data_IF_888469177444
#
_entry.id   IF_888469177444
#
_cell.length_a   1.000
_cell.length_b   1.000
_cell.length_c   1.000
_cell.angle_alpha   90.00
_cell.angle_beta   90.00
_cell.angle_gamma   90.00
#
_symmetry.space_group_name_H-M   'P 1'
#
loop_
_entity.id
_entity.type
_entity.pdbx_description
1 polymer ?
#
# COMPACT_ATOMS: atom_id res chain seq x y z
N UNK A 1 -12.28 -35.83 47.22
CA UNK A 1 -12.74 -34.61 46.76
C UNK A 1 -11.68 -34.18 45.53
N UNK A 2 -11.88 -34.61 44.87
CA UNK A 2 -11.62 -33.76 43.64
C UNK A 2 -11.97 -32.57 42.77
N UNK A 3 -11.10 -31.97 41.79
CA UNK A 3 -11.38 -31.39 40.93
C UNK A 3 -10.32 -29.69 40.72
N UNK A 4 -8.84 -29.87 40.67
CA UNK A 4 -7.93 -28.93 40.29
C UNK A 4 -7.04 -29.35 39.15
N UNK A 5 -8.01 -29.73 37.67
CA UNK A 5 -7.19 -30.02 36.43
C UNK A 5 -8.10 -30.23 35.46
N UNK A 6 -8.66 -28.53 35.27
CA UNK A 6 -9.41 -28.44 34.36
C UNK A 6 -9.91 -26.73 33.64
N UNK A 7 -8.25 -26.34 33.71
CA UNK A 7 -8.31 -25.07 33.02
C UNK A 7 -7.10 -24.55 32.15
N UNK A 8 -6.05 -25.71 31.92
CA UNK A 8 -5.65 -25.62 31.15
C UNK A 8 -5.54 -26.14 29.82
N UNK A 9 -6.74 -26.45 29.16
CA UNK A 9 -6.90 -27.26 27.98
C UNK A 9 -7.69 -26.39 27.02
N UNK A 10 -7.97 -25.41 27.43
CA UNK A 10 -9.28 -24.52 26.27
C UNK A 10 -7.86 -23.37 25.76
N UNK A 11 -7.29 -23.20 25.91
CA UNK A 11 -6.57 -22.32 25.17
C UNK A 11 -5.59 -22.39 24.02
N UNK A 12 -5.48 -23.76 23.77
CA UNK A 12 -4.53 -23.91 22.92
C UNK A 12 -5.30 -24.44 21.02
N UNK A 13 -6.28 -23.92 20.99
CA UNK A 13 -7.37 -24.51 19.62
C UNK A 13 -7.11 -23.52 19.10
N UNK A 14 -6.44 -22.19 19.27
CA UNK A 14 -6.62 -20.89 18.70
C UNK A 14 -5.20 -20.80 18.07
N UNK A 15 -4.38 -21.19 18.97
CA UNK A 15 -3.02 -21.24 18.70
C UNK A 15 -2.10 -21.47 17.51
N UNK A 16 -2.78 -23.26 17.23
CA UNK A 16 -2.12 -23.89 16.27
C UNK A 16 -2.76 -24.17 14.80
N UNK A 17 -3.61 -23.06 14.49
CA UNK A 17 -3.92 -22.57 13.27
C UNK A 17 -2.99 -21.43 13.08
N UNK A 18 -2.49 -20.67 13.66
CA UNK A 18 -1.89 -19.54 13.27
C UNK A 18 -0.42 -20.01 13.19
N UNK A 19 0.06 -20.88 13.88
CA UNK A 19 1.53 -21.54 13.30
C UNK A 19 1.87 -22.05 11.87
N UNK A 20 0.71 -23.14 12.15
CA UNK A 20 0.40 -23.75 11.27
C UNK A 20 0.34 -23.23 9.71
N UNK A 21 -0.27 -22.17 9.71
CA UNK A 21 -0.81 -21.52 8.75
C UNK A 21 0.67 -20.55 8.49
N UNK A 22 1.24 -19.60 8.94
CA UNK A 22 2.21 -19.03 8.61
C UNK A 22 3.15 -19.85 8.21
N UNK A 23 3.44 -21.42 8.66
CA UNK A 23 4.69 -22.60 8.09
C UNK A 23 4.05 -22.51 6.68
N UNK A 24 3.34 -23.42 6.58
CA UNK A 24 2.64 -23.35 5.05
C UNK A 24 2.47 -22.35 3.95
N UNK A 25 2.34 -21.10 4.50
CA UNK A 25 2.25 -19.97 3.60
C UNK A 25 3.48 -18.96 3.51
N UNK A 26 4.33 -19.81 4.71
CA UNK A 26 5.60 -18.82 4.08
C UNK A 26 5.94 -18.35 3.18
N UNK A 27 6.14 -19.07 2.46
CA UNK A 27 6.59 -18.69 1.31
C UNK A 27 6.01 -18.34 0.00
N UNK A 28 4.63 -18.59 -0.10
CA UNK A 28 3.67 -17.49 -0.49
C UNK A 28 3.78 -16.29 -0.19
N UNK A 29 3.33 -16.03 1.15
CA UNK A 29 4.04 -14.53 1.69
C UNK A 29 5.31 -13.32 1.34
N UNK A 30 6.09 -14.53 1.85
CA UNK A 30 7.59 -14.06 1.34
C UNK A 30 7.75 -13.50 -0.56
N UNK A 31 7.02 -14.38 -1.20
CA UNK A 31 6.85 -14.20 -2.35
C UNK A 31 6.06 -12.78 -3.02
N UNK A 32 4.82 -12.56 -2.00
CA UNK A 32 4.04 -11.38 -2.08
C UNK A 32 4.51 -10.43 -1.51
N UNK A 33 5.38 -10.22 -0.59
CA UNK A 33 6.16 -9.16 0.00
C UNK A 33 7.10 -8.54 -0.73
N UNK A 34 8.09 -9.38 -1.68
CA UNK A 34 8.59 -9.02 -2.57
C UNK A 34 8.06 -8.70 -3.74
N UNK A 35 6.57 -8.70 -4.20
CA UNK A 35 6.11 -8.49 -4.91
C UNK A 35 5.72 -6.74 -5.03
N UNK A 36 5.21 -6.78 -4.09
CA UNK A 36 5.31 -5.47 -2.69
C UNK A 36 5.74 -4.41 -2.95
N UNK A 37 7.14 -4.72 -2.43
CA UNK A 37 8.43 -3.59 -2.66
C UNK A 37 7.96 -2.62 -3.62
N UNK A 38 7.49 -2.93 -4.74
CA UNK A 38 7.64 -1.89 -6.36
C UNK A 38 6.14 -1.74 -6.66
N UNK A 39 5.51 -0.75 -6.94
CA UNK A 39 4.35 -0.40 -7.36
C UNK A 39 4.28 -0.16 -9.06
N UNK A 40 3.78 -0.08 -10.05
CA UNK A 40 3.49 0.40 -11.03
C UNK A 40 2.23 0.26 -11.37
N UNK A 41 1.78 1.54 -12.09
CA UNK A 41 0.73 2.05 -12.33
C UNK A 41 0.05 2.97 -13.85
N UNK A 42 0.25 2.32 -14.96
CA UNK A 42 0.19 2.94 -15.84
C UNK A 42 -1.33 3.41 -16.09
N UNK A 43 -1.07 4.86 -16.51
CA UNK A 43 -2.78 5.48 -17.00
C UNK A 43 -2.65 6.39 -18.46
N UNK A 44 -4.27 6.55 -18.10
CA UNK A 44 -4.51 6.78 -19.59
C UNK A 44 -5.59 7.79 -19.85
N UNK A 45 -5.36 9.09 -20.50
CA UNK A 45 -6.14 10.10 -20.20
C UNK A 45 -5.78 11.45 -20.44
N UNK A 46 -6.65 12.79 -20.48
CA UNK A 46 -5.93 13.82 -20.64
C UNK A 46 -5.31 14.50 -19.69
N UNK A 47 -4.18 14.10 -19.51
CA UNK A 47 -3.62 14.36 -17.91
C UNK A 47 -2.05 15.14 -18.64
N UNK A 48 -1.48 15.69 -17.74
CA UNK A 48 0.48 15.50 -17.94
C UNK A 48 0.84 16.39 -16.50
N UNK A 49 1.44 14.97 -16.32
CA UNK A 49 2.44 14.89 -15.28
C UNK A 49 3.81 14.62 -14.95
N UNK A 50 4.64 15.54 -14.46
CA UNK A 50 6.25 15.28 -14.16
C UNK A 50 6.71 15.48 -12.72
N UNK A 51 6.69 14.02 -12.02
CA UNK A 51 7.24 14.59 -10.72
C UNK A 51 7.67 13.49 -9.90
N UNK A 52 8.77 13.67 -9.29
CA UNK A 52 9.72 12.95 -8.75
C UNK A 52 9.48 13.02 -7.11
N UNK A 53 9.77 11.99 -6.19
CA UNK A 53 9.82 11.77 -5.06
C UNK A 53 10.72 11.15 -4.28
N UNK A 54 11.91 11.76 -3.65
CA UNK A 54 12.16 10.72 -2.20
C UNK A 54 10.96 9.99 -1.20
N UNK A 55 10.35 10.59 -1.12
CA UNK A 55 9.30 10.44 0.28
C UNK A 55 8.40 11.86 0.06
N UNK A 56 6.66 11.50 0.07
CA UNK A 56 6.07 12.77 -0.03
C UNK A 56 6.45 13.74 0.28
N UNK A 57 7.41 14.31 1.90
CA UNK A 57 7.70 14.91 2.36
C UNK A 57 8.39 15.63 1.33
N UNK A 58 9.17 15.47 0.66
CA UNK A 58 10.42 15.72 -0.62
C UNK A 58 9.91 14.99 -1.83
N UNK A 59 9.46 16.09 -2.87
CA UNK A 59 8.73 15.53 -3.94
C UNK A 59 9.00 17.00 -4.60
N UNK A 60 9.82 17.06 -5.87
CA UNK A 60 9.67 18.52 -6.92
C UNK A 60 8.72 17.90 -8.20
N UNK A 61 7.84 18.53 -9.06
CA UNK A 61 7.24 18.23 -10.31
C UNK A 61 5.67 18.51 -9.88
N UNK A 62 4.86 18.92 -10.50
CA UNK A 62 3.57 19.14 -10.80
C UNK A 62 3.01 18.48 -12.19
N UNK A 63 1.99 18.19 -11.89
CA UNK A 63 0.31 17.78 -13.04
C UNK A 63 -0.51 18.30 -12.42
N UNK A 64 -1.42 17.99 -13.77
CA UNK A 64 -3.05 18.05 -13.75
C UNK A 64 -3.46 16.92 -14.30
N UNK A 65 -4.96 16.93 -14.47
CA UNK A 65 -5.91 15.81 -15.61
C UNK A 65 -6.55 14.90 -14.50
N UNK A 66 -7.03 13.60 -15.72
CA UNK A 66 -8.00 13.03 -15.59
C UNK A 66 -7.44 11.73 -16.13
N UNK A 67 -7.50 10.93 -15.67
CA UNK A 67 -6.97 9.32 -16.22
C UNK A 67 -7.54 8.27 -15.82
N UNK A 68 -7.64 7.29 -16.50
CA UNK A 68 -8.09 5.38 -16.17
C UNK A 68 -7.08 4.82 -15.66
N UNK A 69 -6.92 4.67 -14.32
CA UNK A 69 -5.42 3.72 -13.84
C UNK A 69 -5.06 2.58 -14.07
N UNK A 70 -4.47 1.82 -14.80
CA UNK A 70 -4.53 0.19 -14.02
C UNK A 70 -3.57 -0.14 -12.75
N UNK A 71 -3.72 -0.24 -11.40
CA UNK A 71 -3.17 -0.24 -10.26
C UNK A 71 -2.96 -1.08 -10.02
N UNK A 72 -1.43 -1.31 -9.75
CA UNK A 72 -0.47 -2.28 -8.60
C UNK A 72 0.71 -1.34 -7.92
N UNK A 73 -0.25 -1.46 -6.99
CA UNK A 73 0.28 -0.33 -5.91
C UNK A 73 0.18 -0.76 -4.53
N UNK A 74 0.65 0.28 -3.27
CA UNK A 74 0.62 0.07 -1.79
C UNK A 74 -0.52 -0.68 -1.42
N UNK A 75 0.05 -1.33 -0.18
CA UNK A 75 -0.96 -2.12 0.79
C UNK A 75 -1.85 -3.15 -0.50
N UNK A 76 -1.06 -3.66 -1.26
CA UNK A 76 -1.83 -4.46 -1.94
C UNK A 76 -2.70 -4.69 -2.59
N UNK A 77 -2.99 -3.49 -3.37
CA UNK A 77 -3.56 -2.71 -4.21
C UNK A 77 -3.84 -3.27 -5.68
N UNK A 78 -4.45 -3.85 -6.41
CA UNK A 78 -4.49 -4.47 -7.60
C UNK A 78 -5.88 -4.25 -8.09
N UNK A 79 -5.94 -3.43 -9.55
CA UNK A 79 -7.34 -3.40 -10.27
C UNK A 79 -7.09 -2.51 -11.19
N UNK A 80 -8.05 -1.56 -10.98
CA UNK A 80 -8.79 -0.58 -11.92
C UNK A 80 -8.95 0.72 -11.28
N UNK A 81 -8.91 2.15 -11.37
CA UNK A 81 -9.60 3.21 -10.82
C UNK A 81 -9.62 4.85 -11.72
N UNK A 82 -10.30 5.16 -11.32
CA UNK A 82 -9.85 6.74 -12.00
C UNK A 82 -9.36 7.64 -11.39
N UNK A 83 -8.65 8.60 -11.81
CA UNK A 83 -7.73 9.71 -11.06
C UNK A 83 -8.23 10.98 -11.83
N UNK A 84 -8.70 12.07 -10.69
CA UNK A 84 -8.38 13.44 -11.33
C UNK A 84 -8.19 14.15 -10.09
N UNK A 85 -7.23 15.36 -10.88
CA UNK A 85 -6.70 16.56 -9.98
C UNK A 85 -5.84 17.20 -10.41
N UNK A 86 -4.95 17.42 -9.36
CA UNK A 86 -3.74 18.10 -9.55
C UNK A 86 -2.65 18.19 -8.58
N UNK A 87 -1.31 18.13 -8.55
CA UNK A 87 -0.36 18.41 -7.72
C UNK A 87 0.50 19.24 -7.75
N UNK A 88 1.59 20.09 -7.56
CA UNK A 88 2.60 20.97 -7.80
C UNK A 88 3.26 20.84 -6.14
N UNK A 89 4.55 20.34 -6.31
CA UNK A 89 5.86 20.14 -5.07
C UNK A 89 6.33 20.53 -5.94
N UNK A 90 7.46 21.38 -3.98
CA UNK A 90 8.46 22.11 -4.59
C UNK A 90 9.51 21.57 -3.11
N UNK A 91 10.03 20.32 -3.43
CA UNK A 91 10.81 20.12 -2.08
C UNK A 91 9.97 20.00 -0.93
N UNK A 92 9.55 20.38 0.15
CA UNK A 92 9.29 20.14 1.21
C UNK A 92 7.64 20.76 1.24
N UNK A 93 7.33 21.46 0.36
CA UNK A 93 6.06 22.68 -0.24
C UNK A 93 5.08 21.73 -0.85
N UNK A 94 4.53 21.13 -0.80
CA UNK A 94 3.30 20.79 -2.10
C UNK A 94 1.99 21.35 -1.77
N UNK A 95 1.61 21.23 -2.89
CA UNK A 95 -0.18 21.71 -2.76
C UNK A 95 -0.72 20.76 -3.66
N UNK A 96 -1.91 19.73 -3.57
CA UNK A 96 -2.50 18.77 -4.17
C UNK A 96 -4.29 18.61 -4.09
N UNK A 97 -4.80 18.24 -4.47
CA UNK A 97 -5.82 18.20 -4.79
C UNK A 97 -6.50 16.88 -5.55
N UNK A 98 -6.46 15.85 -5.59
CA UNK A 98 -6.29 15.01 -5.78
C UNK A 98 -7.68 13.91 -5.77
N UNK A 99 -8.30 13.13 -6.59
CA UNK A 99 -9.66 12.15 -6.06
C UNK A 99 -8.98 11.11 -7.17
N UNK A 100 -9.18 9.50 -5.82
CA UNK A 100 -9.49 8.24 -7.02
C UNK A 100 -10.62 7.48 -6.71
N UNK A 101 -11.43 7.28 -7.64
CA UNK A 101 -12.93 6.99 -7.55
C UNK A 101 -13.17 5.56 -8.70
N UNK A 102 -14.35 5.64 -8.57
CA UNK A 102 -14.45 4.08 -9.79
C UNK A 102 -14.10 3.16 -9.74
N UNK A 103 -13.22 2.49 -8.74
CA UNK A 103 -12.11 1.98 -8.24
C UNK A 103 -12.68 0.33 -8.49
N UNK A 104 -12.00 -1.15 -8.72
CA UNK A 104 -12.50 -2.13 -8.26
C UNK A 104 -12.01 -2.35 -6.76
N UNK A 105 -12.51 -3.48 -6.52
CA UNK A 105 -12.89 -4.09 -5.36
C UNK A 105 -11.72 -3.41 -4.33
N UNK A 106 -10.40 -3.99 -4.89
CA UNK A 106 -9.25 -4.04 -4.09
C UNK A 106 -8.48 -2.71 -4.04
N UNK A 107 -9.20 -1.79 -5.22
CA UNK A 107 -8.12 -0.83 -5.04
C UNK A 107 -9.09 0.56 -4.00
N UNK A 108 -8.40 1.62 -3.57
CA UNK A 108 -9.30 2.44 -2.55
C UNK A 108 -9.13 3.67 -2.79
N UNK A 109 -10.95 3.94 -2.82
CA UNK A 109 -11.50 5.16 -3.36
C UNK A 109 -10.80 6.20 -1.99
N UNK A 110 -9.91 7.35 -2.60
CA UNK A 110 -9.72 8.30 -1.41
C UNK A 110 -9.79 10.05 -2.20
N UNK A 111 -9.72 10.69 -1.20
CA UNK A 111 -9.80 11.85 -2.08
C UNK A 111 -8.63 12.81 -0.93
N UNK A 112 -7.71 13.53 -1.71
CA UNK A 112 -6.52 14.17 -0.52
C UNK A 112 -6.20 15.37 -1.17
N UNK A 113 -6.85 16.52 -0.11
CA UNK A 113 -6.39 17.79 -0.25
C UNK A 113 -5.53 18.27 0.50
N UNK A 114 -4.00 18.58 0.53
CA UNK A 114 -3.34 19.07 1.19
C UNK A 114 -2.44 20.42 0.53
N UNK A 115 -2.19 21.64 1.49
CA UNK A 115 -1.44 22.91 1.27
C UNK A 115 -0.04 22.43 2.31
N UNK A 116 1.22 22.71 2.40
CA UNK A 116 2.07 23.07 3.30
C UNK A 116 3.14 21.79 2.95
N UNK A 117 3.42 20.89 4.59
CA UNK A 117 3.71 19.77 4.52
C UNK A 117 3.12 18.79 4.06
N UNK A 118 3.16 17.61 3.56
CA UNK A 118 2.43 16.56 3.55
C UNK A 118 3.16 15.86 5.47
N UNK A 119 1.62 15.44 5.90
CA UNK A 119 1.35 15.27 6.89
C UNK A 119 1.44 13.44 7.18
N UNK A 120 2.36 12.27 7.72
CA UNK A 120 2.57 11.53 7.36
C UNK A 120 1.44 10.41 8.22
N UNK A 121 0.83 11.28 9.10
CA UNK A 121 -0.17 10.59 9.71
C UNK A 121 -1.65 11.08 9.06
N UNK A 122 -1.97 11.09 8.08
CA UNK A 122 -2.93 11.81 7.32
C UNK A 122 -3.60 9.91 7.02
N UNK A 123 -4.56 9.73 6.73
CA UNK A 123 -5.54 8.98 6.66
C UNK A 123 -4.78 7.80 5.28
N UNK A 124 -4.84 8.90 4.39
CA UNK A 124 -4.27 8.22 3.15
C UNK A 124 -2.79 7.63 3.16
N UNK A 125 -2.32 7.70 3.72
CA UNK A 125 -0.70 7.42 4.50
C UNK A 125 -0.55 6.30 5.89
N UNK A 126 -2.35 5.88 6.08
CA UNK A 126 -2.28 5.19 7.05
C UNK A 126 -0.92 3.93 6.88
N UNK A 127 -0.39 3.06 8.12
CA UNK A 127 0.57 2.35 7.86
C UNK A 127 -0.01 0.76 7.33
N UNK A 128 -1.67 0.17 7.32
CA UNK A 128 -1.77 -0.85 7.85
C UNK A 128 -2.95 -0.62 6.10
N UNK A 129 -3.97 0.46 6.36
CA UNK A 129 -4.51 0.37 5.31
C UNK A 129 -5.04 1.84 4.77
N UNK A 130 -3.67 2.66 4.40
CA UNK A 130 -3.58 3.75 3.84
C UNK A 130 -3.60 3.24 1.93
N UNK A 131 -4.06 4.44 1.68
CA UNK A 131 -3.95 4.24 -0.01
C UNK A 131 -2.53 4.27 -0.52
N UNK A 132 -1.81 5.03 0.15
CA UNK A 132 -0.23 5.65 -0.71
C UNK A 132 0.55 5.23 0.26
N UNK A 133 1.66 5.05 -0.03
CA UNK A 133 3.18 5.22 1.10
C UNK A 133 3.43 6.52 1.00
N UNK A 134 4.04 7.07 2.32
CA UNK A 134 4.46 8.01 2.42
C UNK A 134 5.79 8.17 2.39
N UNK A 135 6.31 6.99 2.95
CA UNK A 135 8.17 6.86 2.68
C UNK A 135 8.55 6.15 1.10
N UNK A 136 7.24 6.08 0.13
CA UNK A 136 7.76 6.17 -1.24
C UNK A 136 8.98 6.95 -1.80
N UNK A 137 9.68 6.38 -2.53
CA UNK A 137 10.21 6.88 -3.81
C UNK A 137 10.06 6.29 -4.96
N UNK A 138 9.96 7.62 -5.93
CA UNK A 138 8.79 7.19 -6.73
C UNK A 138 8.95 8.36 -7.88
N UNK A 139 8.66 8.06 -8.96
CA UNK A 139 8.45 9.10 -10.50
C UNK A 139 7.21 8.86 -10.86
N UNK A 140 6.73 9.84 -11.43
CA UNK A 140 5.74 10.04 -12.23
C UNK A 140 6.03 11.04 -13.30
N UNK A 141 5.57 10.20 -14.27
CA UNK A 141 6.11 11.00 -15.89
C UNK A 141 4.69 10.37 -17.03
N UNK A 142 3.63 11.86 -17.59
CA UNK A 142 3.39 11.86 -18.79
C UNK A 142 2.65 12.62 -18.95
N UNK A 143 1.64 12.21 -20.42
CA UNK A 143 0.85 12.98 -20.93
C UNK A 143 -0.61 12.19 -20.93
N UNK A 144 -1.23 12.00 -22.38
CA UNK A 144 -1.98 10.75 -22.59
C UNK A 144 -2.09 9.64 -22.13
N UNK A 145 -0.39 9.20 -22.44
CA UNK A 145 -0.41 7.90 -21.39
C UNK A 145 0.89 8.43 -20.51
N UNK A 146 0.74 7.77 -19.54
CA UNK A 146 1.34 8.35 -17.98
C UNK A 146 2.05 6.79 -17.54
N UNK A 147 3.34 7.04 -17.14
CA UNK A 147 3.94 5.97 -16.28
C UNK A 147 3.68 6.62 -14.50
N UNK A 148 3.66 5.45 -13.66
CA UNK A 148 3.87 6.03 -12.34
C UNK A 148 4.99 4.48 -11.29
N UNK A 149 5.79 4.90 -11.42
CA UNK A 149 6.42 3.79 -10.55
C UNK A 149 6.83 4.00 -9.11
N UNK A 150 6.97 3.67 -8.26
CA UNK A 150 7.12 3.51 -6.89
C UNK A 150 7.78 2.55 -6.27
N UNK A 151 8.74 2.83 -5.53
CA UNK A 151 9.48 1.62 -4.39
C UNK A 151 9.07 2.20 -2.79
N UNK A 152 8.79 1.20 -2.22
CA UNK A 152 8.00 1.29 -1.09
C UNK A 152 9.08 0.79 -0.18
N UNK A 153 10.17 1.79 0.73
CA UNK A 153 11.10 0.81 1.80
C UNK A 153 10.43 -0.20 2.77
N UNK A 154 9.16 0.72 3.12
CA UNK A 154 8.33 -0.30 4.06
C UNK A 154 8.21 -1.60 3.45
N UNK A 155 8.18 -1.84 2.99
CA UNK A 155 7.78 -3.47 2.19
C UNK A 155 8.79 -3.94 1.89
N UNK A 156 9.81 -3.05 2.40
CA UNK A 156 11.64 -3.53 1.92
C UNK A 156 12.09 -4.87 3.15
N UNK A 157 11.33 -3.72 4.15
CA UNK A 157 11.62 -3.80 5.78
C UNK A 157 10.63 -4.93 5.90
N UNK A 158 9.83 -5.22 5.73
CA UNK A 158 8.26 -6.34 6.28
C UNK A 158 8.92 -7.34 5.02
N UNK A 159 9.83 -7.41 4.12
CA UNK A 159 9.54 -8.87 3.39
C UNK A 159 10.86 -9.08 3.56
N UNK A 160 11.95 -8.29 4.53
CA UNK A 160 13.56 -8.71 5.11
C UNK A 160 12.83 -9.27 6.59
N UNK A 161 12.14 -8.57 7.45
CA UNK A 161 11.18 -9.33 8.85
C UNK A 161 10.53 -10.28 8.81
N UNK A 162 9.70 -10.82 7.91
CA UNK A 162 8.98 -11.91 7.72
C UNK A 162 9.74 -12.86 7.44
N UNK A 163 11.63 -13.23 7.26
CA UNK A 163 11.81 -14.28 7.27
C UNK A 163 12.46 -14.66 8.31
N UNK A 164 12.09 -13.69 9.52
CA UNK A 164 12.29 -14.07 10.54
C UNK A 164 10.89 -14.03 11.71
N UNK A 165 9.85 -14.53 10.52
CA UNK A 165 8.51 -14.86 10.96
C UNK A 165 8.16 -13.10 12.01
N UNK A 166 8.64 -12.18 11.49
CA UNK A 166 7.81 -10.81 12.06
C UNK A 166 6.97 -10.01 10.94
N UNK A 167 5.95 -10.00 11.33
CA UNK A 167 4.99 -9.26 10.12
C UNK A 167 4.38 -7.96 10.49
N UNK A 168 5.23 -6.67 10.46
CA UNK A 168 4.75 -5.32 10.63
C UNK A 168 3.89 -4.88 9.74
N UNK A 169 3.35 -4.91 8.35
CA UNK A 169 2.19 -4.63 7.51
C UNK A 169 1.13 -5.15 8.38
N UNK A 170 1.05 -6.49 8.93
CA UNK A 170 -0.50 -7.33 9.32
C UNK A 170 -1.51 -7.88 7.91
N UNK A 171 -0.12 -7.93 6.87
CA UNK A 171 -1.16 -8.46 5.57
C UNK A 171 -0.78 -9.74 4.96
N UNK A 172 0.45 -10.28 6.04
CA UNK A 172 0.35 -12.29 5.72
C UNK A 172 -0.86 -12.92 5.13
N UNK A 173 -1.03 -13.78 4.31
CA UNK A 173 -2.13 -14.36 4.18
C UNK A 173 -2.23 -15.41 5.23
N UNK A 174 -3.71 -15.46 5.32
CA UNK A 174 -4.14 -17.10 6.04
C UNK A 174 -4.61 -18.18 5.35
N UNK A 175 -4.87 -19.13 5.90
CA UNK A 175 -5.77 -19.99 5.70
C UNK A 175 -6.81 -20.00 5.18
N UNK A 176 -7.38 -18.92 5.94
CA UNK A 176 -9.21 -18.39 5.98
C UNK A 176 -9.23 -17.31 4.55
N UNK A 177 -8.21 -17.03 4.68
CA UNK A 177 -8.51 -15.71 3.19
C UNK A 177 -8.13 -16.62 1.30
N UNK A 178 -7.91 -18.14 1.55
CA UNK A 178 -7.77 -18.94 0.23
C UNK A 178 -9.27 -19.82 0.48
N UNK A 179 -9.83 -20.13 1.52
CA UNK A 179 -11.21 -21.26 1.43
C UNK A 179 -12.31 -20.34 1.02
N UNK A 180 -12.28 -19.37 1.28
CA UNK A 180 -13.70 -18.36 0.92
C UNK A 180 -13.87 -18.02 -0.56
#
# INVERSE_FOLDING_TARGET
MGLVAAVVLTAGANSQAGVADKLLLYFPNRIMDLLDIASLTPSFGPQAHLEVWATRAFSFGAGIGASSKLVKAYNRQYGVGMENGWSMSFTCISAENTQVVHTSRDVKEYSYHAVGIPDPFDQVYDFQKGARDYWAIGVRGGGIVELEGELHPIDIADFVLGWFFIDIKGDDFTIDDITY
#
